data_IF_594415812174
#
_entry.id   IF_594415812174
#
_cell.length_a   1.000
_cell.length_b   1.000
_cell.length_c   1.000
_cell.angle_alpha   90.00
_cell.angle_beta   90.00
_cell.angle_gamma   90.00
#
_symmetry.space_group_name_H-M   'P 1'
#
loop_
_entity.id
_entity.type
_entity.pdbx_description
1 polymer ?
#
# COMPACT_ATOMS: atom_id res chain seq x y z
N UNK A 1 6.75 -3.08 18.96
CA UNK A 1 6.34 -2.12 17.96
C UNK A 1 5.61 -3.03 16.89
N UNK A 2 4.14 -2.75 16.45
CA UNK A 2 3.21 -3.28 15.56
C UNK A 2 2.36 -1.99 15.06
N UNK A 3 1.69 -2.21 13.76
CA UNK A 3 0.71 -1.51 13.33
C UNK A 3 -0.69 -1.76 12.96
N UNK A 4 -1.74 -1.11 13.44
CA UNK A 4 -3.24 -1.53 13.17
C UNK A 4 -3.36 -0.64 11.34
N UNK A 5 -3.79 -1.39 10.69
CA UNK A 5 -4.67 -1.37 9.45
C UNK A 5 -6.38 -1.16 9.81
N UNK A 6 -7.05 -0.24 9.16
CA UNK A 6 -8.22 -0.15 9.86
C UNK A 6 -8.92 -0.53 7.74
N UNK A 7 -9.68 -1.32 7.75
CA UNK A 7 -10.24 -1.57 6.50
C UNK A 7 -11.72 -0.77 6.24
N UNK A 8 -11.53 0.33 5.50
CA UNK A 8 -13.08 0.83 5.38
C UNK A 8 -13.58 0.66 4.22
N UNK A 9 -14.89 -0.31 4.09
CA UNK A 9 -15.00 -1.06 2.74
C UNK A 9 -16.04 -0.57 1.64
N UNK A 10 -15.94 1.36 2.16
CA UNK A 10 -16.79 1.74 1.16
C UNK A 10 -16.04 3.04 0.40
N UNK A 11 -17.09 2.80 -0.98
CA UNK A 11 -16.07 4.00 -1.77
C UNK A 11 -17.68 4.67 -2.33
N UNK A 12 -17.63 6.01 -3.07
CA UNK A 12 -18.48 6.58 -3.71
C UNK A 12 -18.73 5.91 -5.12
N UNK A 13 -17.75 5.38 -5.88
CA UNK A 13 -17.70 4.98 -6.80
C UNK A 13 -16.64 3.62 -7.26
N UNK A 14 -16.65 2.53 -8.23
CA UNK A 14 -16.33 1.48 -8.41
C UNK A 14 -15.69 1.79 -9.71
N UNK A 15 -14.46 2.52 -9.62
CA UNK A 15 -12.81 2.53 -10.41
C UNK A 15 -12.90 1.30 -11.32
N UNK A 16 -12.64 1.23 -12.44
CA UNK A 16 -12.79 0.09 -13.65
C UNK A 16 -11.46 -0.69 -13.34
N UNK A 17 -10.29 -0.43 -12.69
CA UNK A 17 -9.37 -1.23 -12.55
C UNK A 17 -8.97 -2.01 -11.09
N UNK A 18 -10.02 -1.47 -9.70
CA UNK A 18 -9.76 -1.80 -8.75
C UNK A 18 -10.13 -3.29 -8.67
N UNK A 19 -9.29 -3.96 -8.08
CA UNK A 19 -9.67 -5.10 -7.67
C UNK A 19 -9.71 -5.27 -5.65
N UNK A 20 -9.76 -4.48 -5.23
CA UNK A 20 -9.67 -4.67 -3.59
C UNK A 20 -11.28 -4.53 -3.71
N UNK A 21 -11.44 -5.26 -1.97
CA UNK A 21 -13.03 -5.71 -1.60
C UNK A 21 -13.42 -3.97 -1.25
N UNK A 22 -14.67 -3.73 -1.46
CA UNK A 22 -15.52 -2.41 -1.03
C UNK A 22 -17.10 -2.92 -1.66
N UNK A 23 -17.35 -1.42 -1.39
CA UNK A 23 -19.19 -1.44 -1.54
C UNK A 23 -19.27 -0.08 -1.81
N UNK A 24 -20.15 0.19 -3.07
CA UNK A 24 -20.57 1.64 -3.09
C UNK A 24 -22.06 2.09 -2.32
N UNK A 25 -22.32 0.99 -1.23
CA UNK A 25 -23.70 1.16 -0.93
C UNK A 25 -23.04 1.41 0.95
N UNK A 26 -23.59 3.02 1.24
CA UNK A 26 -23.47 3.45 2.48
C UNK A 26 -24.33 2.52 3.67
N UNK A 27 -25.40 2.20 3.23
CA UNK A 27 -26.49 1.13 4.27
C UNK A 27 -26.04 0.69 5.72
N UNK A 28 -24.94 -0.06 5.88
CA UNK A 28 -24.82 -0.50 6.84
C UNK A 28 -23.50 0.32 7.36
N UNK A 29 -23.44 1.75 7.17
CA UNK A 29 -21.93 2.41 7.49
C UNK A 29 -21.83 2.17 9.02
N UNK A 30 -22.97 2.40 9.52
CA UNK A 30 -23.04 2.24 11.51
C UNK A 30 -22.64 1.24 12.05
N UNK A 31 -23.47 0.47 11.54
CA UNK A 31 -23.14 -1.30 11.72
C UNK A 31 -22.07 -1.82 11.37
N UNK A 32 -21.02 -1.69 10.35
CA UNK A 32 -19.71 -1.96 10.07
C UNK A 32 -18.69 -1.06 10.87
N UNK A 33 -19.06 0.25 10.74
CA UNK A 33 -18.39 0.80 12.47
C UNK A 33 -18.65 0.36 13.56
N UNK A 34 -19.44 -0.39 14.00
CA UNK A 34 -19.64 -0.37 15.50
C UNK A 34 -18.86 -1.71 15.37
N UNK A 35 -19.19 -3.20 14.23
CA UNK A 35 -18.25 -3.91 14.72
C UNK A 35 -16.52 -3.67 13.82
N UNK A 36 -16.37 -3.00 13.50
CA UNK A 36 -14.69 -2.27 13.55
C UNK A 36 -13.95 -2.12 14.85
N UNK A 37 -15.17 -1.32 15.69
CA UNK A 37 -14.75 -1.49 17.42
C UNK A 37 -14.59 -2.52 18.38
N UNK A 38 -15.84 -3.30 18.13
CA UNK A 38 -15.94 -4.54 18.68
C UNK A 38 -15.03 -5.48 18.24
N UNK A 39 -14.51 -5.70 17.02
CA UNK A 39 -13.59 -6.60 16.86
C UNK A 39 -12.47 -6.23 17.23
N UNK A 40 -11.93 -4.74 17.47
CA UNK A 40 -10.66 -4.34 17.97
C UNK A 40 -10.59 -5.13 19.62
N UNK A 41 -11.87 -4.67 19.99
CA UNK A 41 -12.18 -5.37 21.76
C UNK A 41 -11.57 -6.55 21.91
N UNK A 42 -12.60 -7.32 20.74
CA UNK A 42 -12.19 -9.25 20.56
C UNK A 42 -10.54 -9.23 20.85
N UNK A 43 -9.87 -8.62 19.69
CA UNK A 43 -8.50 -9.02 19.52
C UNK A 43 -7.46 -8.40 20.07
N UNK A 44 -7.70 -7.82 20.91
CA UNK A 44 -6.71 -6.50 21.92
C UNK A 44 -5.67 -7.37 22.42
N UNK A 45 -5.85 -8.72 22.76
CA UNK A 45 -4.80 -9.40 23.01
C UNK A 45 -3.59 -9.82 22.46
N UNK A 46 -3.86 -9.61 21.02
CA UNK A 46 -3.39 -10.31 19.51
C UNK A 46 -1.99 -9.55 19.90
N UNK A 47 -1.85 -8.26 20.31
CA UNK A 47 -0.80 -7.61 20.22
C UNK A 47 -0.28 -6.90 21.84
N UNK A 48 -0.24 -8.28 22.58
CA UNK A 48 0.46 -7.55 23.94
C UNK A 48 1.10 -8.09 24.08
N UNK A 49 2.43 -6.96 24.58
CA UNK A 49 3.65 -6.11 25.23
C UNK A 49 3.96 -5.55 23.41
N UNK A 50 3.29 -5.30 22.61
CA UNK A 50 3.93 -3.98 21.53
C UNK A 50 3.37 -2.75 21.35
N UNK A 51 3.92 -2.29 21.25
CA UNK A 51 3.95 -0.68 21.27
C UNK A 51 3.13 -0.30 19.73
N UNK A 52 1.91 0.16 19.51
CA UNK A 52 1.31 0.72 18.06
C UNK A 52 1.85 2.10 17.66
N UNK A 53 2.59 1.84 16.23
CA UNK A 53 3.45 2.61 15.69
C UNK A 53 3.31 3.27 14.54
N UNK A 54 1.99 2.71 14.19
CA UNK A 54 1.22 3.36 12.78
C UNK A 54 -0.45 2.69 12.98
N UNK A 55 -0.83 3.59 13.01
CA UNK A 55 -2.42 3.34 12.46
C UNK A 55 -2.69 3.66 11.24
N UNK A 56 -3.44 2.77 10.12
CA UNK A 56 -3.76 2.86 8.75
C UNK A 56 -4.64 3.15 8.32
N UNK A 57 -5.51 3.72 7.89
CA UNK A 57 -7.12 3.62 7.24
C UNK A 57 -7.21 3.57 6.04
N UNK A 58 -7.51 2.26 5.41
CA UNK A 58 -7.39 1.98 3.65
C UNK A 58 -8.78 1.16 3.51
N UNK A 59 -8.52 1.07 2.18
CA UNK A 59 -9.43 -0.65 1.74
C UNK A 59 -10.48 0.34 0.63
N UNK A 60 -11.72 0.31 0.80
CA UNK A 60 -12.61 1.59 -0.07
C UNK A 60 -12.30 2.96 -0.41
N UNK A 61 -12.57 3.76 0.25
CA UNK A 61 -12.40 5.12 0.51
C UNK A 61 -12.33 5.67 1.98
N UNK A 62 -11.51 5.46 2.84
CA UNK A 62 -11.69 5.79 4.35
C UNK A 62 -12.06 7.41 4.19
N UNK A 63 -11.67 8.37 3.64
CA UNK A 63 -12.28 9.83 3.39
C UNK A 63 -13.82 10.03 3.58
N UNK A 64 -14.67 8.86 3.06
CA UNK A 64 -16.12 8.78 3.09
C UNK A 64 -16.79 9.04 4.45
N UNK A 65 -15.73 8.86 5.56
CA UNK A 65 -16.39 8.63 6.63
C UNK A 65 -16.20 10.13 7.12
N UNK A 66 -17.50 10.40 7.99
CA UNK A 66 -17.01 12.09 8.53
C UNK A 66 -15.51 11.76 9.78
N UNK A 67 -15.30 13.20 9.94
CA UNK A 67 -13.72 13.46 10.54
C UNK A 67 -14.01 13.03 12.05
N UNK A 68 -15.37 13.03 12.60
CA UNK A 68 -15.84 12.46 13.71
C UNK A 68 -15.89 11.00 14.18
N UNK A 69 -16.39 10.34 12.84
CA UNK A 69 -16.14 9.20 12.91
C UNK A 69 -14.53 8.18 12.54
N UNK A 70 -14.06 9.00 12.38
CA UNK A 70 -12.32 8.76 12.16
C UNK A 70 -11.84 8.18 13.82
N UNK A 71 -12.06 9.54 14.11
CA UNK A 71 -11.68 10.00 15.25
C UNK A 71 -12.12 9.44 16.56
N UNK A 72 -13.21 8.55 16.51
CA UNK A 72 -13.88 7.75 17.49
C UNK A 72 -13.01 6.32 17.39
N UNK A 73 -13.01 6.51 16.15
CA UNK A 73 -11.89 4.74 15.85
C UNK A 73 -10.36 4.54 15.76
N UNK A 74 -9.93 5.90 16.39
CA UNK A 74 -8.52 6.27 16.66
C UNK A 74 -8.88 6.42 17.94
N UNK A 75 -9.78 6.99 18.56
CA UNK A 75 -10.14 6.75 19.98
C UNK A 75 -10.14 5.70 21.23
N UNK A 76 -10.80 4.74 20.03
CA UNK A 76 -11.18 3.08 20.41
C UNK A 76 -9.73 2.46 20.10
N UNK A 77 -9.00 2.57 19.70
CA UNK A 77 -7.35 2.19 19.32
C UNK A 77 -6.69 2.46 20.60
N UNK A 78 -6.68 3.84 20.95
CA UNK A 78 -5.82 4.43 21.84
C UNK A 78 -6.09 3.71 23.49
N UNK A 79 -7.50 3.51 23.05
CA UNK A 79 -8.41 2.75 24.92
C UNK A 79 -7.79 1.23 24.91
N UNK A 80 -7.68 1.10 23.51
CA UNK A 80 -7.61 -0.68 23.82
C UNK A 80 -5.88 -1.34 23.69
N UNK A 81 -5.06 -0.33 23.12
CA UNK A 81 -3.88 -0.41 22.60
C UNK A 81 -3.11 0.59 23.50
N UNK A 82 -1.87 0.04 23.63
CA UNK A 82 -0.51 1.14 24.07
C UNK A 82 0.12 2.00 22.84
N UNK A 83 -0.31 2.91 22.68
CA UNK A 83 0.32 3.67 21.38
C UNK A 83 1.40 4.67 21.88
N UNK A 84 2.54 4.74 20.81
CA UNK A 84 3.52 5.43 20.58
C UNK A 84 3.35 6.98 21.09
N UNK A 85 3.72 7.74 21.45
CA UNK A 85 4.10 9.15 21.31
C UNK A 85 3.55 9.56 20.13
N UNK A 86 4.60 9.52 19.34
CA UNK A 86 4.39 10.00 17.72
C UNK A 86 4.05 9.19 17.02
N UNK A 87 2.88 8.32 16.90
CA UNK A 87 2.74 7.52 16.10
C UNK A 87 2.15 8.10 14.34
N UNK A 88 2.62 7.11 13.13
CA UNK A 88 2.33 7.70 12.16
C UNK A 88 0.79 7.41 12.17
N UNK A 89 0.03 8.00 11.65
CA UNK A 89 -1.77 7.95 11.52
C UNK A 89 -2.00 8.38 10.09
N UNK A 90 -2.04 7.41 9.51
CA UNK A 90 -2.46 7.30 7.87
C UNK A 90 -3.56 7.60 7.11
N UNK A 91 -4.44 8.10 6.84
CA UNK A 91 -5.76 8.10 6.16
C UNK A 91 -5.67 8.41 4.69
N UNK A 92 -5.94 7.26 3.62
CA UNK A 92 -6.30 7.42 2.76
C UNK A 92 -7.41 8.06 2.61
N UNK A 93 -7.48 8.72 0.90
CA UNK A 93 -8.41 9.89 0.69
C UNK A 93 -8.96 10.04 -0.79
N UNK A 94 -9.61 10.01 -1.52
CA UNK A 94 -9.87 10.94 -2.88
C UNK A 94 -10.08 12.29 -2.66
N UNK A 95 -9.83 12.99 -4.00
CA UNK A 95 -10.02 14.91 -3.75
C UNK A 95 -11.69 14.88 -3.62
N UNK A 96 -12.58 14.52 -4.17
CA UNK A 96 -14.00 14.56 -3.97
C UNK A 96 -14.37 14.26 -2.60
N UNK A 97 -13.96 13.81 -1.47
CA UNK A 97 -14.20 13.69 -0.47
C UNK A 97 -13.47 14.49 0.46
N UNK A 98 -12.30 15.58 -0.06
CA UNK A 98 -11.66 16.30 1.01
C UNK A 98 -11.83 17.89 0.48
N UNK A 99 -13.14 18.46 0.44
CA UNK A 99 -13.55 19.48 0.85
C UNK A 99 -12.78 20.55 1.50
N UNK A 100 -13.02 21.92 1.85
CA UNK A 100 -11.49 23.00 2.62
C UNK A 100 -12.17 22.36 3.78
N UNK A 101 -13.79 22.29 4.27
CA UNK A 101 -13.89 21.96 5.59
C UNK A 101 -13.62 21.03 6.36
N UNK A 102 -13.50 19.65 5.45
CA UNK A 102 -13.22 18.68 5.84
C UNK A 102 -11.66 18.45 5.70
N UNK A 103 -10.70 18.68 5.07
CA UNK A 103 -9.47 19.00 5.30
C UNK A 103 -9.06 19.78 6.59
N UNK A 104 -9.55 21.28 6.74
CA UNK A 104 -9.34 22.13 8.40
C UNK A 104 -9.71 21.10 9.57
N UNK A 105 -11.26 20.44 9.36
CA UNK A 105 -10.78 19.58 10.35
C UNK A 105 -10.06 17.83 10.50
N UNK A 106 -9.83 17.70 9.41
CA UNK A 106 -8.19 16.21 9.66
C UNK A 106 -7.40 17.51 9.94
N UNK A 107 -6.77 18.17 9.67
CA UNK A 107 -5.50 19.07 10.40
C UNK A 107 -5.80 19.72 11.96
N UNK A 108 -6.84 19.48 12.32
CA UNK A 108 -7.67 19.18 13.71
C UNK A 108 -7.46 18.42 14.21
N UNK A 109 -7.28 17.11 13.77
CA UNK A 109 -7.34 15.76 13.91
C UNK A 109 -5.91 14.93 14.57
N UNK A 110 -6.80 13.62 15.06
CA UNK A 110 -4.91 13.27 15.09
C UNK A 110 -4.15 12.22 14.22
N UNK A 111 -4.80 12.61 12.60
CA UNK A 111 -4.48 12.21 11.67
C UNK A 111 -3.43 13.21 11.17
N UNK A 112 -2.35 12.44 10.79
CA UNK A 112 -1.02 13.64 10.39
C UNK A 112 -0.46 12.99 9.24
N UNK A 113 -0.36 12.09 8.45
CA UNK A 113 -0.30 11.89 7.32
C UNK A 113 -1.72 11.55 6.40
N UNK A 114 -1.61 12.04 4.71
CA UNK A 114 -2.73 11.90 4.07
C UNK A 114 -1.92 11.11 2.70
N UNK A 115 -2.89 10.11 2.21
CA UNK A 115 -2.53 9.13 1.17
C UNK A 115 -3.66 9.65 -0.26
N UNK A 116 -3.72 10.33 -0.73
CA UNK A 116 -4.47 10.96 -1.98
C UNK A 116 -4.94 10.33 -2.97
N UNK A 117 -5.35 9.65 -3.45
CA UNK A 117 -5.83 8.58 -4.81
C UNK A 117 -5.61 9.76 -5.87
N UNK A 118 -5.22 10.21 -6.77
CA UNK A 118 -4.74 11.41 -8.01
C UNK A 118 -5.03 10.47 -8.91
N UNK A 119 -3.78 9.26 -9.10
CA UNK A 119 -4.22 8.32 -10.42
C UNK A 119 -3.46 9.03 -11.52
N UNK A 120 -4.07 10.19 -11.76
CA UNK A 120 -3.68 10.85 -12.89
C UNK A 120 -4.27 12.60 -12.73
N UNK A 121 -3.69 13.40 -13.63
CA UNK A 121 -3.88 15.07 -13.48
C UNK A 121 -4.99 15.17 -15.02
N UNK A 122 -4.88 14.09 -16.01
CA UNK A 122 -5.70 14.43 -16.82
C UNK A 122 -7.11 13.83 -16.93
N UNK A 123 -7.81 14.43 -17.19
CA UNK A 123 -9.28 14.10 -17.43
C UNK A 123 -9.88 13.00 -18.14
N UNK A 124 -8.70 12.72 -19.22
CA UNK A 124 -9.77 11.28 -20.09
C UNK A 124 -9.39 10.21 -19.60
N UNK A 125 -7.73 10.11 -18.83
CA UNK A 125 -7.53 8.77 -17.72
C UNK A 125 -8.15 8.85 -16.87
N UNK A 126 -8.69 9.73 -16.12
CA UNK A 126 -10.07 9.99 -14.70
C UNK A 126 -11.24 9.14 -15.11
N UNK A 127 -11.57 9.20 -16.76
CA UNK A 127 -13.03 9.40 -16.75
C UNK A 127 -13.05 7.53 -17.22
N UNK A 128 -11.60 7.26 -17.90
CA UNK A 128 -11.49 5.67 -18.69
C UNK A 128 -11.55 4.81 -17.16
N UNK A 129 -10.35 5.42 -16.45
CA UNK A 129 -10.58 4.59 -14.72
C UNK A 129 -12.15 4.89 -14.31
N UNK A 130 -13.37 5.50 -14.54
CA UNK A 130 -14.03 5.68 -13.74
C UNK A 130 -13.97 6.41 -12.73
N UNK A 131 -13.21 7.15 -12.50
CA UNK A 131 -12.53 7.74 -11.12
C UNK A 131 -14.20 9.26 -10.82
N UNK A 132 -14.17 9.37 -9.25
CA UNK A 132 -15.38 10.04 -8.83
C UNK A 132 -15.15 11.91 -9.03
N UNK A 133 -13.73 11.70 -8.78
CA UNK A 133 -12.78 13.40 -8.90
C UNK A 133 -12.61 13.73 -10.67
N UNK A 134 -12.36 14.82 -10.98
CA UNK A 134 -11.96 15.17 -12.08
C UNK A 134 -10.83 16.20 -11.96
N UNK A 135 -10.36 16.34 -13.20
CA UNK A 135 -8.94 16.79 -13.15
C UNK A 135 -8.23 18.47 -12.15
N UNK A 136 -9.50 19.32 -12.41
CA UNK A 136 -9.75 20.68 -11.53
C UNK A 136 -9.99 20.10 -10.14
N UNK A 137 -10.51 19.22 -9.78
CA UNK A 137 -11.11 18.82 -7.97
C UNK A 137 -9.62 18.16 -7.68
N UNK A 138 -8.89 17.35 -8.65
CA UNK A 138 -7.67 16.86 -7.55
C UNK A 138 -6.37 17.90 -7.52
N UNK A 139 -6.61 19.12 -8.63
CA UNK A 139 -5.68 20.39 -8.03
C UNK A 139 -5.77 21.22 -7.25
N UNK A 140 -6.89 21.34 -7.06
CA UNK A 140 -7.77 22.37 -5.58
C UNK A 140 -7.88 21.74 -4.34
N UNK A 141 -7.84 20.77 -4.46
CA UNK A 141 -7.72 19.33 -3.03
C UNK A 141 -6.14 19.61 -3.01
N UNK A 142 -4.88 19.48 -3.62
CA UNK A 142 -3.91 19.32 -3.19
C UNK A 142 -3.13 20.38 -3.08
N UNK A 143 -3.66 21.64 -3.40
CA UNK A 143 -3.35 23.32 -3.07
C UNK A 143 -3.28 23.29 -1.66
N UNK A 144 -4.87 22.85 -1.10
CA UNK A 144 -5.40 22.90 -0.14
C UNK A 144 -4.64 22.05 1.07
N UNK A 145 -4.71 20.74 0.43
CA UNK A 145 -3.77 19.68 1.64
C UNK A 145 -2.40 20.42 1.53
N UNK A 146 -1.81 20.26 0.90
CA UNK A 146 -0.13 20.66 1.14
C UNK A 146 -0.45 21.91 2.24
N UNK A 147 -0.81 22.58 2.07
CA UNK A 147 -0.96 24.12 2.83
C UNK A 147 -1.02 23.72 4.25
N UNK A 148 -1.70 22.41 4.48
CA UNK A 148 -2.49 21.78 6.00
C UNK A 148 -1.70 20.58 6.31
N UNK A 149 -0.97 19.90 5.50
CA UNK A 149 -0.01 18.88 5.90
C UNK A 149 0.99 18.61 5.07
N UNK A 150 2.06 18.09 5.86
CA UNK A 150 3.61 18.42 5.61
C UNK A 150 3.90 16.92 5.23
N UNK A 151 3.38 16.02 5.70
CA UNK A 151 3.38 14.87 4.99
C UNK A 151 2.30 14.14 4.64
N UNK A 152 2.38 14.05 3.22
CA UNK A 152 1.47 13.76 2.31
C UNK A 152 2.45 13.17 1.11
N UNK A 153 1.33 12.23 0.90
CA UNK A 153 1.14 11.31 -0.38
C UNK A 153 0.40 11.22 -1.40
N UNK A 154 0.56 11.22 -2.55
CA UNK A 154 0.12 10.62 -3.61
C UNK A 154 0.16 9.89 -4.54
N UNK A 155 -1.12 8.77 -5.16
CA UNK A 155 -1.15 7.64 -5.83
C UNK A 155 -1.21 8.09 -7.04
N UNK A 156 -0.14 7.58 -7.76
CA UNK A 156 -0.11 7.77 -9.63
C UNK A 156 -0.36 6.24 -10.05
N UNK A 157 -0.96 6.08 -11.48
CA UNK A 157 -1.27 5.04 -12.38
C UNK A 157 -0.44 5.35 -13.38
N UNK A 158 0.58 4.26 -14.02
CA UNK A 158 1.38 4.17 -15.24
C UNK A 158 1.25 3.65 -15.92
N UNK A 159 1.96 3.48 -17.07
CA UNK A 159 0.84 2.30 -18.07
C UNK A 159 -0.21 2.18 -18.95
N UNK A 160 -1.10 3.44 -18.52
CA UNK A 160 -2.38 3.96 -19.05
C UNK A 160 -2.55 3.80 -20.61
N UNK A 161 -3.00 2.61 -21.04
CA UNK A 161 -3.52 2.91 -22.47
C UNK A 161 -3.43 4.34 -23.32
N UNK A 162 -2.66 4.03 -24.34
CA UNK A 162 -2.09 5.67 -24.92
C UNK A 162 -1.95 6.79 -24.38
N UNK A 163 -1.24 6.76 -23.00
CA UNK A 163 -0.46 7.42 -22.37
C UNK A 163 1.17 7.63 -22.92
N UNK A 164 1.31 9.02 -23.55
CA UNK A 164 2.81 9.15 -23.86
C UNK A 164 3.64 9.53 -22.69
N UNK A 165 5.03 9.28 -23.16
CA UNK A 165 5.91 9.49 -22.05
C UNK A 165 5.52 11.20 -21.67
N UNK A 166 5.60 12.02 -22.74
CA UNK A 166 5.24 13.65 -21.93
C UNK A 166 4.54 13.70 -21.41
N UNK A 167 3.20 13.56 -21.13
CA UNK A 167 1.48 13.09 -20.46
C UNK A 167 2.25 12.53 -19.52
N UNK A 168 2.71 11.51 -19.28
CA UNK A 168 3.58 11.41 -17.86
C UNK A 168 4.18 12.12 -17.24
N UNK A 169 5.47 12.50 -17.92
CA UNK A 169 6.01 13.60 -17.31
C UNK A 169 5.69 14.57 -16.64
N UNK A 170 4.24 15.17 -17.73
CA UNK A 170 3.77 16.22 -16.84
C UNK A 170 2.85 16.07 -15.73
N UNK A 171 2.50 14.45 -15.52
CA UNK A 171 1.61 14.07 -14.25
C UNK A 171 2.72 14.25 -13.17
N UNK A 172 3.99 14.10 -13.24
CA UNK A 172 4.87 13.81 -12.79
C UNK A 172 5.53 15.19 -12.29
N UNK A 173 5.80 15.65 -13.05
CA UNK A 173 5.94 17.46 -13.08
C UNK A 173 5.01 18.00 -11.95
N UNK A 174 4.11 17.66 -11.85
CA UNK A 174 2.62 18.58 -11.13
C UNK A 174 2.72 17.79 -9.97
N UNK A 175 3.56 16.89 -9.40
CA UNK A 175 4.08 16.48 -8.36
C UNK A 175 5.15 17.66 -7.53
N UNK A 176 6.19 17.56 -8.32
CA UNK A 176 7.44 18.27 -7.90
C UNK A 176 7.22 19.71 -7.79
N UNK A 177 6.29 20.05 -8.85
CA UNK A 177 6.44 21.55 -8.30
C UNK A 177 5.07 22.11 -7.11
N UNK A 178 3.94 20.76 -6.62
CA UNK A 178 3.51 21.08 -5.63
C UNK A 178 4.16 21.17 -4.64
N UNK A 179 5.42 19.99 -4.78
CA UNK A 179 6.39 19.81 -3.26
C UNK A 179 6.11 18.54 -2.39
N UNK A 180 5.13 17.87 -3.10
CA UNK A 180 4.60 16.54 -2.76
C UNK A 180 5.90 15.69 -2.10
N UNK A 181 6.35 15.48 -0.71
CA UNK A 181 7.49 14.74 -0.22
C UNK A 181 7.29 12.94 -0.71
N UNK A 182 6.30 12.14 -0.97
CA UNK A 182 5.78 10.87 -1.29
C UNK A 182 4.79 10.59 -1.63
N UNK A 183 5.50 10.01 -2.47
CA UNK A 183 4.64 9.41 -4.00
C UNK A 183 4.60 7.46 -3.84
N UNK A 184 3.41 7.16 -4.34
CA UNK A 184 3.05 5.83 -4.29
C UNK A 184 2.83 5.59 -6.25
N UNK A 185 3.05 5.18 -6.69
CA UNK A 185 3.03 4.83 -7.95
C UNK A 185 3.12 3.90 -8.80
N UNK A 186 1.88 3.44 -9.19
CA UNK A 186 2.00 1.90 -9.66
C UNK A 186 1.09 1.20 -11.12
N UNK A 187 1.68 0.54 -11.52
CA UNK A 187 1.66 -0.27 -12.86
C UNK A 187 0.20 -0.15 -13.47
N UNK A 188 -0.50 0.49 -14.06
CA UNK A 188 -1.64 0.12 -14.51
C UNK A 188 -1.99 -1.62 -14.75
N UNK A 189 -2.38 -2.64 -13.72
CA UNK A 189 -2.74 -4.04 -13.93
C UNK A 189 -3.86 -4.04 -14.41
N UNK A 190 -4.27 -5.51 -15.17
CA UNK A 190 -5.51 -5.55 -16.03
C UNK A 190 -6.31 -7.26 -14.55
N UNK A 191 -6.84 -7.24 -13.76
CA UNK A 191 -7.10 -8.16 -12.53
C UNK A 191 -8.54 -8.81 -13.15
N UNK A 192 -8.45 -9.93 -13.51
CA UNK A 192 -9.44 -10.87 -13.61
C UNK A 192 -10.95 -10.39 -13.20
N UNK A 193 -11.39 -10.12 -12.39
CA UNK A 193 -12.97 -9.53 -12.22
C UNK A 193 -13.14 -7.99 -11.94
N UNK A 194 -11.75 -6.98 -12.10
CA UNK A 194 -12.65 -5.74 -12.96
C UNK A 194 -13.29 -5.30 -14.40
N UNK A 195 -14.00 -4.54 -13.78
CA UNK A 195 -14.55 -3.59 -15.29
C UNK A 195 -13.70 -3.07 -16.31
N UNK A 196 -12.11 -2.67 -15.75
CA UNK A 196 -10.98 -2.99 -16.99
C UNK A 196 -11.48 -4.50 -17.54
N UNK A 197 -10.77 -5.20 -17.27
CA UNK A 197 -10.85 -6.56 -17.76
C UNK A 197 -12.12 -7.19 -19.12
N UNK A 198 -13.22 -6.17 -18.61
CA UNK A 198 -14.60 -6.84 -19.10
C UNK A 198 -14.43 -5.97 -20.43
N UNK A 199 -13.85 -4.37 -20.27
CA UNK A 199 -13.92 -3.33 -21.28
C UNK A 199 -13.07 -4.07 -22.25
N UNK A 200 -11.68 -4.61 -21.83
CA UNK A 200 -10.53 -4.74 -22.58
C UNK A 200 -11.29 -6.02 -23.37
N UNK A 201 -11.69 -6.87 -23.14
CA UNK A 201 -12.44 -8.29 -23.61
C UNK A 201 -13.37 -7.80 -25.03
N UNK A 202 -14.17 -6.74 -24.62
CA UNK A 202 -15.68 -6.04 -25.75
C UNK A 202 -14.43 -5.38 -26.28
N UNK A 203 -12.80 -5.18 -26.37
CA UNK A 203 -12.41 -3.74 -27.49
C UNK A 203 -12.97 -2.51 -27.09
N UNK A 204 -13.43 -1.73 -26.06
CA UNK A 204 -13.85 -0.60 -25.87
C UNK A 204 -12.37 -0.01 -24.96
N UNK A 205 -11.78 -0.44 -24.16
CA UNK A 205 -10.35 0.08 -24.06
C UNK A 205 -9.22 -0.81 -24.36
N UNK A 206 -8.08 -0.28 -25.20
CA UNK A 206 -6.68 -1.30 -25.24
C UNK A 206 -6.61 -1.97 -23.87
N UNK A 207 -5.38 -2.98 -23.97
CA UNK A 207 -4.83 -3.44 -23.12
C UNK A 207 -3.55 -2.20 -22.76
N UNK A 208 -2.93 -2.41 -21.94
CA UNK A 208 -2.24 -1.64 -21.59
C UNK A 208 -0.53 -2.46 -21.85
N UNK A 209 0.13 -2.00 -22.00
CA UNK A 209 1.13 -2.72 -23.24
C UNK A 209 2.80 -2.44 -22.21
N UNK A 210 3.02 -3.65 -21.82
CA UNK A 210 4.45 -3.95 -20.99
C UNK A 210 5.27 -3.26 -21.38
N UNK A 211 6.19 -2.51 -22.48
CA UNK A 211 6.65 -1.97 -23.04
C UNK A 211 7.03 -0.74 -22.59
N UNK A 212 5.75 -0.24 -22.60
CA UNK A 212 4.72 1.32 -22.44
C UNK A 212 5.08 1.52 -20.50
N UNK A 213 4.52 0.43 -20.11
CA UNK A 213 4.56 0.76 -18.65
C UNK A 213 5.94 0.29 -17.95
N UNK A 214 7.19 -0.17 -18.53
CA UNK A 214 8.59 -0.23 -18.59
C UNK A 214 9.34 1.43 -18.84
N UNK A 215 8.73 1.99 -19.66
CA UNK A 215 9.18 3.08 -20.11
C UNK A 215 8.71 4.23 -19.25
N UNK A 216 7.44 4.06 -18.76
CA UNK A 216 7.22 4.94 -17.66
C UNK A 216 7.84 4.87 -16.09
N UNK A 217 8.04 3.50 -16.26
CA UNK A 217 8.50 3.36 -14.81
C UNK A 217 9.93 3.48 -14.99
N UNK A 218 10.93 3.27 -15.44
CA UNK A 218 12.09 3.97 -16.29
C UNK A 218 12.38 5.76 -16.00
N UNK A 219 11.33 6.74 -16.62
CA UNK A 219 11.15 8.01 -16.27
C UNK A 219 10.94 8.44 -15.69
N UNK A 220 10.26 7.82 -14.93
CA UNK A 220 9.79 8.08 -13.12
C UNK A 220 11.22 8.12 -11.97
N UNK A 221 11.28 6.84 -11.92
CA UNK A 221 12.90 6.75 -11.49
C UNK A 221 13.82 7.71 -11.74
N UNK A 222 14.04 7.77 -13.01
CA UNK A 222 15.04 8.71 -13.50
C UNK A 222 15.19 10.88 -12.87
N UNK A 223 13.66 10.72 -12.96
CA UNK A 223 12.90 12.23 -13.00
C UNK A 223 12.80 12.06 -11.30
N UNK A 224 12.23 11.37 -10.27
CA UNK A 224 12.23 11.63 -9.27
C UNK A 224 13.86 11.53 -8.23
N UNK A 225 14.39 10.56 -9.10
CA UNK A 225 15.60 11.07 -8.14
C UNK A 225 16.63 12.08 -8.70
N UNK A 226 16.19 12.03 -9.83
CA UNK A 226 17.30 13.57 -10.11
C UNK A 226 16.26 14.89 -9.34
N UNK A 227 15.38 14.75 -8.99
CA UNK A 227 14.22 15.55 -7.65
C UNK A 227 15.04 15.18 -6.72
N UNK A 228 16.10 14.33 -6.12
CA UNK A 228 15.93 14.29 -4.67
C UNK A 228 15.20 13.36 -3.87
N UNK A 229 14.68 12.73 -4.82
CA UNK A 229 13.25 11.13 -3.79
C UNK A 229 14.27 10.35 -3.93
N UNK A 230 14.60 9.48 -2.71
CA UNK A 230 14.58 8.11 -2.76
C UNK A 230 13.80 7.11 -3.07
N UNK A 231 13.76 6.16 -3.91
CA UNK A 231 13.19 5.27 -4.22
C UNK A 231 13.19 4.19 -3.33
N UNK A 232 12.97 4.19 -2.34
CA UNK A 232 12.69 3.05 -1.16
C UNK A 232 12.25 1.81 -0.93
N UNK A 233 10.82 2.09 -2.06
CA UNK A 233 10.27 0.31 -2.09
C UNK A 233 10.11 0.32 -3.66
N UNK A 234 9.55 -0.53 -4.45
CA UNK A 234 9.35 -0.89 -5.70
C UNK A 234 7.86 0.28 -6.02
N UNK A 235 6.99 0.41 -5.44
CA UNK A 235 6.14 1.53 -5.93
C UNK A 235 6.22 2.62 -5.33
N UNK A 236 6.98 3.05 -4.31
CA UNK A 236 7.26 4.29 -3.49
C UNK A 236 8.26 4.92 -3.28
N UNK A 237 8.19 6.52 -3.85
CA UNK A 237 9.11 7.26 -3.44
C UNK A 237 9.11 8.06 -2.75
N UNK A 238 10.28 8.50 -1.71
CA UNK A 238 9.56 9.98 -1.11
C UNK A 238 11.35 10.56 -0.54
N UNK A 239 11.08 11.89 -0.30
CA UNK A 239 12.11 12.69 0.18
C UNK A 239 12.83 11.78 1.54
N UNK A 240 14.06 12.44 2.41
CA UNK A 240 14.57 11.82 3.23
C UNK A 240 13.93 12.52 4.66
N UNK A 241 13.28 11.31 5.24
CA UNK A 241 12.39 11.83 6.65
C UNK A 241 10.92 11.67 6.02
N UNK A 242 10.68 11.37 4.92
CA UNK A 242 9.18 11.05 4.56
C UNK A 242 8.76 9.68 3.92
N UNK A 243 9.30 8.58 4.32
CA UNK A 243 9.21 7.26 4.45
C UNK A 243 8.10 6.96 5.11
N UNK A 244 6.43 6.55 4.20
CA UNK A 244 5.55 5.90 5.21
C UNK A 244 5.92 4.77 6.08
N UNK A 245 6.06 5.19 7.38
CA UNK A 245 5.85 3.89 8.22
C UNK A 245 5.67 2.95 8.18
N UNK A 246 4.54 2.42 7.75
CA UNK A 246 2.84 1.96 8.32
C UNK A 246 3.44 1.36 6.38
N UNK A 247 3.62 1.77 5.57
CA UNK A 247 4.02 0.86 4.15
C UNK A 247 5.72 -0.25 4.47
N UNK A 248 6.74 0.48 4.85
CA UNK A 248 7.75 -0.02 5.73
C UNK A 248 7.83 -0.62 6.68
N UNK A 249 6.86 -0.90 7.28
CA UNK A 249 6.61 -1.86 8.47
C UNK A 249 6.47 -3.19 7.78
N UNK A 250 4.94 -3.08 6.85
CA UNK A 250 5.04 -4.41 5.95
C UNK A 250 6.08 -5.29 5.35
N UNK A 251 6.58 -4.50 4.46
CA UNK A 251 8.19 -4.61 3.31
C UNK A 251 9.20 -5.20 4.94
N UNK A 252 9.50 -4.69 6.19
CA UNK A 252 10.16 -5.13 6.86
C UNK A 252 9.74 -6.22 7.45
N UNK A 253 8.61 -6.97 7.25
CA UNK A 253 8.11 -8.13 8.69
C UNK A 253 7.65 -7.35 9.98
N UNK A 254 6.73 -6.29 9.72
CA UNK A 254 6.67 -6.06 11.32
C UNK A 254 5.39 -6.48 11.54
N UNK A 255 5.00 -6.78 12.69
CA UNK A 255 3.51 -7.33 13.62
C UNK A 255 2.58 -6.06 12.82
N UNK A 256 1.50 -6.70 12.54
CA UNK A 256 0.34 -6.28 12.25
C UNK A 256 -1.28 -6.74 12.37
N UNK A 257 -2.03 -6.01 12.93
CA UNK A 257 -3.41 -6.29 13.28
C UNK A 257 -4.20 -5.58 12.17
N UNK A 258 -4.95 -6.52 11.80
CA UNK A 258 -5.88 -5.21 10.26
C UNK A 258 -7.07 -6.28 10.84
N UNK A 259 -7.98 -5.06 10.71
CA UNK A 259 -9.19 -4.57 11.16
C UNK A 259 -10.51 -4.28 10.18
N UNK A 260 -11.22 -5.36 9.96
CA UNK A 260 -12.41 -5.34 8.93
C UNK A 260 -12.56 -6.27 7.85
N UNK A 261 -13.37 -6.30 6.77
CA UNK A 261 -13.45 -7.04 5.78
C UNK A 261 -12.38 -7.34 5.08
N UNK A 262 -11.92 -8.61 4.86
CA UNK A 262 -10.80 -8.71 3.85
C UNK A 262 -9.23 -7.70 4.18
N UNK A 263 -9.43 -7.03 5.67
CA UNK A 263 -8.01 -7.04 6.26
C UNK A 263 -7.52 -8.33 6.61
N UNK A 264 -6.33 -8.24 5.99
CA UNK A 264 -4.89 -8.86 6.94
C UNK A 264 -4.43 -9.01 7.70
N UNK A 265 -4.28 -9.76 8.58
CA UNK A 265 -2.95 -9.27 10.02
C UNK A 265 -1.74 -10.51 9.69
N UNK A 266 -0.65 -10.07 10.63
CA UNK A 266 0.73 -10.78 10.59
C UNK A 266 1.13 -10.38 11.85
N UNK A 267 1.38 -11.63 12.50
CA UNK A 267 2.16 -12.10 13.86
C UNK A 267 3.40 -12.30 14.02
N UNK A 268 4.04 -12.42 12.84
CA UNK A 268 5.60 -13.09 12.18
C UNK A 268 5.68 -14.29 12.27
N UNK A 269 4.16 -15.31 12.48
CA UNK A 269 4.32 -16.58 12.52
C UNK A 269 3.00 -16.99 11.47
N UNK A 270 2.07 -16.50 11.88
CA UNK A 270 0.86 -16.53 11.00
C UNK A 270 0.30 -15.36 10.36
N UNK A 271 -0.48 -15.51 8.75
CA UNK A 271 -1.41 -14.64 8.23
C UNK A 271 -2.31 -15.16 8.85
N UNK A 272 -3.21 -14.06 8.62
CA UNK A 272 -4.75 -14.01 8.45
C UNK A 272 -5.77 -12.99 8.18
N UNK A 273 -6.88 -13.17 7.57
CA UNK A 273 -7.36 -12.32 6.63
C UNK A 273 -9.08 -12.64 6.97
N UNK A 274 -9.92 -11.49 7.19
CA UNK A 274 -10.97 -11.60 7.64
C UNK A 274 -12.03 -11.81 6.28
N UNK A 275 -13.02 -12.27 6.32
CA UNK A 275 -14.15 -12.62 5.23
C UNK A 275 -13.98 -11.03 4.26
N UNK A 276 -14.10 -11.52 3.33
CA UNK A 276 -14.37 -10.13 2.03
C UNK A 276 -15.82 -10.36 1.85
N UNK A 277 -16.96 -9.90 2.80
CA UNK A 277 -18.03 -10.09 2.72
C UNK A 277 -18.40 -9.21 3.99
N UNK A 278 -19.02 -8.00 3.74
CA UNK A 278 -19.56 -6.66 4.88
C UNK A 278 -20.64 -7.32 5.62
N UNK A 279 -22.08 -8.24 5.00
CA UNK A 279 -22.65 -8.79 5.94
C UNK A 279 -21.95 -9.70 6.45
N UNK A 280 -22.08 -10.59 6.03
CA UNK A 280 -21.09 -11.73 6.87
C UNK A 280 -19.99 -11.34 8.12
N UNK A 281 -19.28 -10.42 7.78
CA UNK A 281 -18.41 -9.83 8.36
C UNK A 281 -19.30 -9.38 10.01
N UNK A 282 -20.06 -8.40 9.57
CA UNK A 282 -20.72 -7.36 10.79
C UNK A 282 -21.64 -8.45 11.48
N UNK A 283 -22.63 -9.51 10.68
CA UNK A 283 -23.10 -10.38 11.44
C UNK A 283 -22.23 -11.30 12.73
N UNK A 284 -20.60 -12.04 11.76
CA UNK A 284 -20.25 -12.66 12.83
C UNK A 284 -19.63 -12.56 14.00
N UNK A 285 -18.89 -10.90 13.54
CA UNK A 285 -18.57 -9.70 14.60
C UNK A 285 -19.78 -9.60 15.71
N UNK A 286 -21.11 -9.54 15.48
CA UNK A 286 -22.09 -9.03 16.38
C UNK A 286 -22.47 -10.28 17.59
N UNK A 287 -21.88 -11.37 17.02
CA UNK A 287 -21.90 -12.70 17.79
C UNK A 287 -20.87 -13.57 18.16
N UNK A 288 -19.87 -12.77 18.44
CA UNK A 288 -18.50 -12.70 19.08
C UNK A 288 -17.45 -13.61 18.51
N UNK A 289 -18.13 -13.61 16.74
CA UNK A 289 -16.87 -14.46 16.36
C UNK A 289 -16.03 -13.70 15.12
N UNK A 290 -14.58 -13.95 15.40
CA UNK A 290 -13.98 -13.63 14.58
C UNK A 290 -14.09 -14.40 13.00
N UNK A 291 -14.82 -13.65 12.00
CA UNK A 291 -14.89 -14.38 10.20
C UNK A 291 -13.09 -14.25 9.61
N UNK A 292 -12.37 -14.86 10.18
CA UNK A 292 -11.01 -14.55 9.91
C UNK A 292 -10.20 -16.78 9.28
N UNK A 293 -9.70 -16.39 8.34
CA UNK A 293 -8.99 -17.49 7.91
C UNK A 293 -7.43 -17.34 8.46
N UNK A 294 -6.68 -18.76 8.89
CA UNK A 294 -5.67 -18.08 9.51
C UNK A 294 -4.49 -19.51 8.83
N UNK A 295 -3.46 -18.71 8.71
CA UNK A 295 -2.36 -19.44 7.43
C UNK A 295 -0.57 -19.76 8.79
N UNK A 296 -0.58 -20.52 9.01
CA UNK A 296 0.89 -20.97 9.82
C UNK A 296 1.68 -20.99 8.77
N UNK A 297 3.06 -19.98 8.51
CA UNK A 297 4.16 -20.07 7.82
C UNK A 297 5.05 -20.92 8.06
N UNK A 298 5.42 -22.02 7.36
CA UNK A 298 6.73 -23.04 7.73
C UNK A 298 8.12 -22.15 7.77
N UNK A 299 9.31 -22.55 8.06
CA UNK A 299 9.93 -21.88 7.65
C UNK A 299 10.85 -21.50 6.31
N UNK A 300 10.34 -22.14 5.33
CA UNK A 300 10.68 -22.05 3.49
C UNK A 300 9.59 -20.79 3.18
N UNK A 301 8.47 -20.56 3.65
CA UNK A 301 7.10 -19.73 3.34
C UNK A 301 7.73 -18.04 3.91
N UNK A 302 8.15 -18.56 5.34
CA UNK A 302 9.20 -17.04 5.73
C UNK A 302 10.36 -16.46 5.30
N UNK A 303 11.17 -17.50 4.79
CA UNK A 303 12.36 -17.13 3.80
C UNK A 303 11.84 -16.56 2.78
N UNK A 304 11.04 -17.49 1.88
CA UNK A 304 11.04 -16.77 0.18
C UNK A 304 10.17 -15.55 0.61
N UNK A 305 8.92 -15.08 1.87
CA UNK A 305 8.42 -13.74 2.24
C UNK A 305 9.85 -12.60 2.39
N UNK A 306 10.92 -13.02 3.22
CA UNK A 306 11.96 -12.34 3.10
C UNK A 306 12.66 -11.79 1.81
N UNK A 307 13.15 -12.87 1.04
CA UNK A 307 13.34 -12.67 -0.34
C UNK A 307 12.81 -11.49 -0.70
N UNK A 308 11.39 -11.77 -1.27
CA UNK A 308 10.66 -11.34 -1.99
C UNK A 308 10.29 -9.75 -0.99
N UNK A 309 10.13 -9.77 -0.22
CA UNK A 309 9.84 -7.72 0.38
C UNK A 309 11.25 -7.68 0.09
N UNK A 310 12.17 -8.01 1.02
CA UNK A 310 13.96 -7.48 1.02
C UNK A 310 14.31 -6.90 0.11
N UNK A 311 14.21 -7.67 -1.89
CA UNK A 311 14.74 -7.25 -2.95
C UNK A 311 13.53 -6.11 -3.42
N UNK A 312 12.72 -5.73 -3.06
CA UNK A 312 11.72 -4.69 -3.25
C UNK A 312 11.87 -3.26 -2.86
N UNK A 313 12.72 -3.30 -1.77
CA UNK A 313 13.11 -2.35 -0.58
C UNK A 313 14.71 -2.06 -0.93
N UNK A 314 14.69 -1.00 -0.70
CA UNK A 314 16.26 -0.29 -0.68
C UNK A 314 17.50 -0.64 0.18
N UNK A 315 16.75 -1.62 1.18
CA UNK A 315 17.47 -2.09 2.47
C UNK A 315 17.92 -3.54 2.40
N UNK A 316 17.52 -4.29 1.29
CA UNK A 316 17.41 -5.53 1.07
C UNK A 316 17.32 -6.60 1.37
N UNK A 317 18.18 -7.49 1.29
CA UNK A 317 18.63 -8.87 1.85
C UNK A 317 19.84 -9.41 2.85
N UNK A 318 19.88 -9.03 4.24
CA UNK A 318 21.23 -9.39 5.12
C UNK A 318 21.27 -10.83 4.95
N UNK A 319 22.38 -11.36 4.31
CA UNK A 319 23.04 -12.99 4.63
C UNK A 319 23.09 -13.00 6.10
N UNK A 320 23.26 -12.22 7.09
CA UNK A 320 23.49 -12.68 7.97
C UNK A 320 22.53 -12.90 8.70
N UNK A 321 21.16 -12.22 8.20
CA UNK A 321 20.04 -12.64 9.38
C UNK A 321 19.50 -14.24 8.34
N UNK A 322 20.12 -14.09 6.88
CA UNK A 322 19.02 -15.41 6.55
C UNK A 322 19.96 -16.33 7.05
N UNK A 323 21.00 -16.62 7.38
CA UNK A 323 21.63 -17.60 8.03
C UNK A 323 21.46 -17.78 9.48
N UNK A 324 21.08 -16.80 10.29
CA UNK A 324 20.60 -16.27 11.42
C UNK A 324 19.20 -17.35 12.08
N UNK A 325 18.63 -16.72 11.24
CA UNK A 325 16.45 -17.32 10.81
C UNK A 325 16.43 -18.30 10.10
N UNK A 326 17.46 -18.41 9.16
CA UNK A 326 17.00 -19.72 8.50
C UNK A 326 18.01 -20.86 8.32
N UNK A 327 19.15 -20.68 8.38
CA UNK A 327 19.75 -21.78 8.37
C UNK A 327 20.82 -21.64 7.46
N UNK A 328 21.70 -22.43 7.90
CA UNK A 328 22.84 -22.35 6.90
C UNK A 328 22.64 -22.84 5.36
N UNK A 329 21.77 -23.72 4.93
CA UNK A 329 21.43 -24.52 4.03
C UNK A 329 20.90 -23.23 2.90
N UNK A 330 19.49 -22.36 3.87
CA UNK A 330 19.23 -21.16 3.27
C UNK A 330 20.36 -20.22 2.67
N UNK A 331 21.38 -19.94 4.00
CA UNK A 331 22.28 -18.89 3.14
C UNK A 331 23.11 -19.19 1.97
N UNK A 332 23.44 -20.51 2.23
CA UNK A 332 24.33 -21.23 0.80
C UNK A 332 23.35 -21.54 -0.50
N UNK A 333 21.95 -21.59 -0.57
CA UNK A 333 21.48 -21.46 -1.39
C UNK A 333 21.28 -19.91 -2.13
N UNK A 334 21.07 -19.21 -1.40
CA UNK A 334 20.49 -17.58 -1.74
C UNK A 334 22.38 -17.46 -2.12
N UNK A 335 23.07 -17.35 -2.14
CA UNK A 335 24.75 -17.14 -2.22
C UNK A 335 24.85 -17.53 -3.57
N UNK A 336 24.14 -19.08 -3.54
CA UNK A 336 24.78 -19.41 -5.26
C UNK A 336 24.20 -19.13 -5.72
N UNK A 337 22.51 -18.73 -5.96
CA UNK A 337 21.05 -18.16 -6.75
C UNK A 337 21.59 -16.68 -6.86
N UNK A 338 22.33 -16.13 -6.22
CA UNK A 338 22.65 -14.69 -6.39
C UNK A 338 22.98 -14.02 -7.28
N UNK A 339 24.24 -15.36 -7.19
CA UNK A 339 25.70 -15.03 -8.53
C UNK A 339 25.69 -14.68 -9.70
N UNK A 340 24.82 -15.22 -10.54
CA UNK A 340 24.65 -15.04 -11.72
C UNK A 340 23.25 -13.56 -12.12
N UNK A 341 22.96 -12.94 -10.97
CA UNK A 341 22.32 -11.92 -10.86
C UNK A 341 23.09 -10.50 -10.47
N UNK A 342 24.36 -11.36 -9.92
CA UNK A 342 25.35 -9.87 -9.24
C UNK A 342 26.21 -10.00 -11.29
N UNK A 343 26.77 -10.98 -11.64
CA UNK A 343 27.33 -10.73 -12.41
C UNK A 343 26.74 -10.47 -13.67
N UNK A 344 25.20 -10.67 -13.84
CA UNK A 344 24.70 -9.44 -14.91
C UNK A 344 24.39 -8.27 -14.53
N UNK A 345 24.87 -7.31 -12.98
CA UNK A 345 24.46 -6.23 -12.33
C UNK A 345 23.26 -5.97 -12.46
N UNK A 346 22.11 -7.30 -12.55
CA UNK A 346 20.77 -6.80 -11.99
C UNK A 346 21.06 -6.86 -10.35
N UNK A 347 21.45 -7.37 -9.30
CA UNK A 347 21.65 -7.10 -7.89
C UNK A 347 23.20 -6.71 -7.51
N UNK A 348 23.38 -6.09 -6.54
CA UNK A 348 24.60 -5.53 -5.66
C UNK A 348 24.78 -6.22 -4.20
N UNK A 349 26.08 -6.48 -4.14
CA UNK A 349 26.35 -6.64 -2.90
C UNK A 349 27.03 -5.82 -2.34
N UNK A 350 26.54 -5.32 -0.87
CA UNK A 350 27.07 -4.48 -0.11
C UNK A 350 27.51 -4.63 1.06
N UNK A 351 28.58 -5.26 1.89
CA UNK A 351 29.01 -6.19 2.84
C UNK A 351 28.57 -7.84 3.14
N UNK A 352 27.05 -7.58 3.54
CA UNK A 352 26.14 -8.89 3.41
C UNK A 352 25.02 -8.42 2.80
N UNK A 353 24.41 -7.35 2.83
CA UNK A 353 23.19 -6.70 2.31
C UNK A 353 23.20 -7.06 0.36
N UNK A 354 22.60 -7.75 -0.17
CA UNK A 354 21.95 -7.91 -1.19
C UNK A 354 21.03 -6.73 -1.75
N UNK A 355 21.14 -6.22 -2.78
CA UNK A 355 19.80 -4.79 -3.13
C UNK A 355 19.79 -5.39 -4.66
N UNK A 356 18.77 -5.15 -5.38
CA UNK A 356 18.76 -4.48 -6.75
C UNK A 356 19.15 -3.28 -7.14
N UNK A 357 19.98 -3.74 -8.59
CA UNK A 357 19.95 -2.01 -9.34
C UNK A 357 19.16 -1.98 -10.34
N UNK A 358 19.33 -0.63 -10.48
CA UNK A 358 18.58 -0.08 -11.24
C UNK A 358 17.98 -0.48 -12.68
N UNK A 359 19.01 -1.61 -13.12
CA UNK A 359 18.86 -2.59 -14.36
C UNK A 359 17.54 -2.98 -13.88
N UNK A 360 17.95 -3.94 -12.52
CA UNK A 360 17.43 -5.09 -11.89
C UNK A 360 15.99 -4.42 -11.51
N UNK A 361 15.60 -3.37 -11.45
CA UNK A 361 14.31 -2.78 -10.77
C UNK A 361 13.09 -3.53 -11.14
N UNK A 362 12.68 -3.08 -12.26
CA UNK A 362 11.63 -3.64 -13.44
C UNK A 362 11.54 -4.86 -13.63
N UNK A 363 12.41 -5.52 -12.35
CA UNK A 363 12.81 -7.38 -12.96
C UNK A 363 12.64 -7.75 -11.45
N UNK A 364 12.65 -7.47 -10.45
CA UNK A 364 12.84 -7.39 -9.10
C UNK A 364 11.62 -8.75 -8.45
N UNK A 365 10.70 -9.06 -9.20
CA UNK A 365 9.81 -9.88 -8.68
C UNK A 365 10.07 -11.60 -9.63
N UNK A 366 10.47 -11.69 -10.53
CA UNK A 366 11.12 -12.31 -11.25
C UNK A 366 12.44 -13.02 -10.78
N UNK A 367 13.00 -11.82 -10.51
CA UNK A 367 14.55 -12.27 -9.65
C UNK A 367 14.29 -12.91 -8.23
N UNK A 368 13.27 -12.09 -7.44
CA UNK A 368 12.99 -12.79 -6.51
C UNK A 368 12.57 -14.42 -6.13
N UNK A 369 11.68 -14.34 -7.03
CA UNK A 369 11.17 -16.25 -7.38
C UNK A 369 12.29 -17.17 -7.58
N UNK A 370 13.35 -16.60 -8.69
CA UNK A 370 14.11 -17.26 -8.96
C UNK A 370 15.01 -17.44 -7.96
N UNK A 371 15.25 -16.50 -6.46
CA UNK A 371 15.72 -17.45 -5.64
C UNK A 371 15.08 -17.25 -4.43
N UNK A 372 13.48 -18.12 -4.82
CA UNK A 372 12.92 -18.86 -3.74
C UNK A 372 13.49 -20.49 -3.43
N UNK A 373 13.33 -20.67 -2.43
CA UNK A 373 13.72 -22.10 -1.83
C UNK A 373 12.41 -22.61 -2.37
N UNK A 374 12.56 -23.89 -3.17
CA UNK A 374 11.80 -24.72 -3.58
C UNK A 374 11.90 -25.72 -3.27
N UNK A 375 11.10 -26.46 -2.05
CA UNK A 375 11.19 -27.77 -1.69
C UNK A 375 10.80 -28.82 -3.02
N UNK A 376 11.57 -29.12 -4.11
CA UNK A 376 11.52 -30.07 -5.08
C UNK A 376 12.05 -31.07 -4.16
N UNK A 377 11.06 -32.14 -4.31
CA UNK A 377 11.14 -33.46 -3.16
C UNK A 377 11.35 -34.70 -4.73
#
# INVERSE_FOLDING_TARGET
MAGIYIHIPFCKQACHYCDFHFSTSLKKKEEMLAGLKHEMALRQTELDGEIIETIYFGGGTPSILEVDEINDLIQTVYNLFEVNENPEITLEANPDDLDKATLYKLAESRVNRLSIGIQSFYEDDLKMMNRAHNSTEAIECLEIATSLFHNISIDLIYGIPNMSNERWLSNVQRILDLGIPHISCYALTVEERTALNKLIKKGVIPSPEEEVAHQHFMLLIETLKANGYIHYELSNFAKPGYYSKNNSAYWLGKKYLGIGPSAHSFDGVHRSWNIANNSLYIKDISEDKLPREIEELNLTDRYNEYIMTGLRTIWGVDLTRVEREFGKTYHDYLVKLSTPFLEEELMHKEGDILTITNKGKFLSDGIASDLFYLDLK
#
